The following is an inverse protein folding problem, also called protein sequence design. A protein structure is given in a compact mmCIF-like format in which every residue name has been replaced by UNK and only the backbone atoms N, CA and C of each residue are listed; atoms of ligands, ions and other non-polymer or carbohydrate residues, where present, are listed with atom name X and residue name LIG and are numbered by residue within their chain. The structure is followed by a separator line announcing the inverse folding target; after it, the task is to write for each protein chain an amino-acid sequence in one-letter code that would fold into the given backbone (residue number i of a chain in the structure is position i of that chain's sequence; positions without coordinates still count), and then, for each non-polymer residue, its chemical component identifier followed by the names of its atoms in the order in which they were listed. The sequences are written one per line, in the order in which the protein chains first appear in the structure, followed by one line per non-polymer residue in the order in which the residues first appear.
data_IF_556775489784
#
_entry.id   IF_556775489784
#
_cell.length_a   1.000
_cell.length_b   1.000
_cell.length_c   1.000
_cell.angle_alpha   90.00
_cell.angle_beta   90.00
_cell.angle_gamma   90.00
#
_symmetry.space_group_name_H-M   'P 1'
#
loop_
_entity.id
_entity.type
_entity.pdbx_description
1 polymer ?
#
# COMPACT_ATOMS: atom_id res chain seq x y z
N UNK A 1 -1.93 -29.00 17.95
CA UNK A 1 -3.25 -27.97 18.62
C UNK A 1 -2.14 -26.61 19.04
N UNK A 2 -2.57 -26.03 17.70
CA UNK A 2 -1.85 -24.71 18.08
C UNK A 2 -2.39 -23.51 18.89
N UNK A 3 -1.66 -23.29 19.81
CA UNK A 3 -1.87 -22.10 20.72
C UNK A 3 -1.78 -21.04 20.49
N UNK A 4 -2.90 -20.32 20.13
CA UNK A 4 -3.11 -18.63 19.20
C UNK A 4 -2.69 -18.00 20.58
N UNK A 5 -2.73 -17.89 21.33
CA UNK A 5 -1.82 -16.90 22.36
C UNK A 5 -0.29 -16.74 22.78
N UNK A 6 0.16 -17.64 21.81
CA UNK A 6 1.42 -17.40 21.72
C UNK A 6 1.48 -16.47 20.56
N UNK A 7 0.81 -16.39 19.34
CA UNK A 7 1.07 -15.22 18.06
C UNK A 7 0.61 -14.26 18.67
N UNK A 8 -0.07 -14.01 19.28
CA UNK A 8 -0.87 -12.54 20.20
C UNK A 8 0.38 -11.70 21.04
N UNK A 9 1.18 -12.61 21.96
CA UNK A 9 1.98 -11.58 23.16
C UNK A 9 3.40 -12.15 22.15
N UNK A 10 3.89 -12.83 20.85
CA UNK A 10 4.75 -12.01 19.93
C UNK A 10 4.40 -10.87 19.17
N UNK A 11 3.31 -10.83 18.80
CA UNK A 11 2.74 -8.88 18.36
C UNK A 11 3.55 -8.11 19.30
N UNK A 12 2.47 -7.62 20.66
CA UNK A 12 2.90 -6.96 21.39
C UNK A 12 4.74 -6.31 21.94
N UNK A 13 5.25 -7.48 21.67
CA UNK A 13 6.60 -7.03 22.50
C UNK A 13 7.37 -7.20 20.94
N UNK A 14 6.65 -7.25 19.81
CA UNK A 14 7.20 -6.88 18.34
C UNK A 14 7.25 -5.41 18.45
N UNK A 15 5.89 -5.01 18.69
CA UNK A 15 6.04 -3.51 18.70
C UNK A 15 6.47 -2.28 19.19
N UNK A 16 7.04 -2.59 20.12
CA UNK A 16 7.82 -1.47 20.82
C UNK A 16 9.06 -1.34 20.46
N UNK A 17 9.80 -2.77 19.96
CA UNK A 17 11.49 -2.35 20.12
C UNK A 17 11.26 -2.48 18.33
N UNK A 18 10.43 -3.15 17.92
CA UNK A 18 10.67 -3.32 16.37
C UNK A 18 10.32 -1.97 15.32
N UNK A 19 9.77 -0.84 16.02
CA UNK A 19 9.51 0.39 15.27
C UNK A 19 10.54 1.10 15.16
N UNK A 20 11.70 1.11 16.07
CA UNK A 20 13.22 1.51 16.00
C UNK A 20 13.51 0.98 14.89
N UNK A 21 13.91 -0.02 15.20
CA UNK A 21 14.91 -0.91 14.46
C UNK A 21 14.15 -1.21 12.80
N UNK A 22 12.95 -1.25 12.89
CA UNK A 22 12.21 -1.22 11.44
C UNK A 22 12.43 -0.01 10.90
N UNK A 23 12.31 1.55 11.34
CA UNK A 23 12.83 2.71 11.01
C UNK A 23 14.15 2.51 10.47
N UNK A 24 15.43 2.34 11.37
CA UNK A 24 16.46 2.19 11.26
C UNK A 24 17.02 1.07 9.98
N UNK A 25 16.19 -0.10 9.71
CA UNK A 25 16.58 -0.53 8.22
C UNK A 25 15.92 -0.41 7.51
N UNK A 26 14.83 1.00 7.29
CA UNK A 26 13.97 1.28 6.38
C UNK A 26 15.06 2.47 5.80
N UNK A 27 15.71 2.97 7.06
CA UNK A 27 16.26 4.39 6.36
C UNK A 27 17.79 3.91 5.79
N UNK A 28 18.70 2.18 6.72
CA UNK A 28 19.55 1.75 6.06
C UNK A 28 19.14 1.35 4.52
N UNK A 29 18.02 1.03 3.96
CA UNK A 29 17.83 0.69 3.13
C UNK A 29 17.45 1.67 1.93
N UNK A 30 16.58 2.68 2.67
CA UNK A 30 16.22 4.08 1.97
C UNK A 30 17.36 5.04 1.34
N UNK A 31 18.36 4.59 2.42
CA UNK A 31 19.88 5.66 2.03
C UNK A 31 20.37 4.83 1.38
N UNK A 32 20.70 3.52 1.39
CA UNK A 32 21.43 2.94 0.41
C UNK A 32 20.63 2.81 -1.29
N UNK A 33 19.49 3.20 -1.22
CA UNK A 33 18.64 2.97 -2.18
C UNK A 33 19.03 4.20 -2.98
N UNK A 34 19.32 5.34 -1.92
CA UNK A 34 19.30 6.83 -2.31
C UNK A 34 21.12 6.89 -3.08
N UNK A 35 21.86 6.12 -2.61
CA UNK A 35 23.01 6.18 -3.03
C UNK A 35 23.51 5.25 -4.53
N UNK A 36 22.30 3.99 -4.64
CA UNK A 36 22.40 3.48 -5.84
C UNK A 36 21.56 4.62 -6.81
N UNK A 37 20.57 5.63 -6.73
CA UNK A 37 20.16 5.92 -7.38
C UNK A 37 21.00 7.22 -7.94
N UNK A 38 22.04 7.56 -7.12
CA UNK A 38 22.82 9.25 -7.28
C UNK A 38 24.22 8.05 -7.84
N UNK A 39 24.62 6.66 -7.99
CA UNK A 39 25.10 6.47 -9.08
C UNK A 39 24.71 5.89 -10.17
N UNK A 40 23.16 6.24 -10.17
CA UNK A 40 22.40 5.87 -11.71
C UNK A 40 22.35 7.27 -12.61
N UNK A 41 22.43 7.92 -11.51
CA UNK A 41 22.11 9.58 -11.93
C UNK A 41 23.45 10.04 -12.52
N UNK A 42 24.42 9.82 -12.02
CA UNK A 42 25.69 10.44 -12.32
C UNK A 42 25.89 9.36 -13.53
N UNK A 43 25.67 8.03 -14.12
CA UNK A 43 25.95 7.24 -15.48
C UNK A 43 25.32 8.10 -16.28
N UNK A 44 23.57 8.34 -15.87
CA UNK A 44 23.00 8.88 -16.68
C UNK A 44 23.28 10.52 -17.42
N UNK A 45 24.50 11.01 -16.16
CA UNK A 45 25.09 12.84 -16.16
C UNK A 45 25.96 12.71 -16.91
N UNK A 46 26.97 11.53 -16.75
CA UNK A 46 28.53 10.81 -17.55
C UNK A 46 28.08 10.47 -18.80
N UNK A 47 27.26 11.14 -19.68
CA UNK A 47 27.61 10.44 -20.88
C UNK A 47 28.40 12.10 -21.38
N UNK A 48 29.00 12.62 -20.90
CA UNK A 48 30.47 13.37 -20.80
C UNK A 48 31.57 13.17 -20.70
N UNK A 49 31.41 11.73 -19.97
CA UNK A 49 32.82 10.96 -20.53
C UNK A 49 32.95 9.91 -20.87
N UNK A 50 33.10 9.37 -22.56
CA UNK A 50 33.52 8.51 -22.88
C UNK A 50 34.71 7.98 -22.56
N UNK A 51 34.83 6.66 -21.78
CA UNK A 51 34.91 5.29 -21.95
C UNK A 51 35.23 4.17 -20.69
N UNK A 52 34.24 3.76 -21.00
CA UNK A 52 34.42 2.51 -19.82
C UNK A 52 33.17 1.63 -21.13
N UNK A 53 34.38 0.64 -21.54
CA UNK A 53 34.21 -0.72 -22.58
C UNK A 53 32.43 -1.21 -21.41
N UNK A 54 31.45 -1.38 -21.96
CA UNK A 54 31.25 -2.78 -22.10
C UNK A 54 29.87 -2.92 -21.17
N UNK A 55 28.37 -2.81 -21.03
CA UNK A 55 27.41 -3.17 -20.80
C UNK A 55 27.32 -4.42 -19.78
N UNK A 56 28.74 -5.44 -20.04
CA UNK A 56 28.33 -6.77 -19.31
C UNK A 56 28.58 -6.49 -17.81
N UNK A 57 29.79 -5.49 -17.49
CA UNK A 57 30.74 -5.17 -16.00
C UNK A 57 29.63 -4.75 -15.78
N UNK A 58 28.77 -3.41 -15.63
CA UNK A 58 27.66 -3.07 -15.08
C UNK A 58 27.02 -3.89 -14.36
N UNK A 59 26.05 -4.66 -15.12
CA UNK A 59 25.14 -5.42 -14.92
C UNK A 59 25.36 -6.70 -14.24
N UNK A 60 27.00 -7.21 -14.23
CA UNK A 60 26.98 -8.07 -13.14
C UNK A 60 27.25 -7.38 -11.98
N UNK A 61 28.09 -6.04 -12.04
CA UNK A 61 28.05 -5.56 -10.63
C UNK A 61 27.07 -5.05 -9.87
N UNK A 62 25.60 -4.78 -10.78
CA UNK A 62 24.26 -4.53 -9.96
C UNK A 62 23.91 -6.21 -9.78
N UNK A 63 24.35 -7.03 -10.38
CA UNK A 63 23.92 -8.50 -9.87
C UNK A 63 25.13 -8.78 -8.88
N UNK A 64 26.15 -8.41 -8.40
CA UNK A 64 26.89 -8.64 -7.19
C UNK A 64 26.19 -7.66 -6.22
N UNK A 65 26.42 -6.82 -6.05
CA UNK A 65 25.17 -5.49 -5.31
C UNK A 65 24.16 -6.29 -4.61
N UNK A 66 23.27 -6.60 -5.49
CA UNK A 66 21.71 -7.20 -5.10
C UNK A 66 22.45 -8.47 -4.98
N UNK A 67 23.14 -9.46 -5.10
CA UNK A 67 23.44 -10.58 -3.98
C UNK A 67 24.18 -9.99 -2.93
N UNK A 68 24.89 -9.15 -2.60
CA UNK A 68 25.60 -8.83 -1.62
C UNK A 68 24.90 -8.04 -0.27
N UNK A 69 23.82 -7.47 -1.17
CA UNK A 69 22.49 -7.20 -0.15
C UNK A 69 21.66 -8.01 0.24
N UNK A 70 21.37 -8.88 -0.32
CA UNK A 70 20.47 -9.81 0.16
C UNK A 70 21.04 -11.17 0.91
N UNK A 71 22.56 -11.27 1.04
CA UNK A 71 23.55 -11.93 1.87
C UNK A 71 23.45 -11.37 3.32
N UNK A 72 23.61 -10.15 3.45
CA UNK A 72 24.10 -9.11 4.39
C UNK A 72 21.89 -8.93 4.63
N UNK A 73 21.14 -8.87 3.92
CA UNK A 73 19.62 -8.60 4.74
C UNK A 73 19.59 -10.11 5.16
N UNK A 74 19.90 -11.23 4.51
CA UNK A 74 19.70 -12.37 5.24
C UNK A 74 20.14 -12.62 6.46
N UNK A 75 21.81 -11.83 7.13
CA UNK A 75 22.78 -11.86 7.69
C UNK A 75 22.12 -11.10 9.14
N UNK A 76 21.69 -9.91 8.64
CA UNK A 76 20.65 -9.20 9.58
C UNK A 76 19.40 -9.76 9.98
N UNK A 77 18.74 -10.40 9.24
CA UNK A 77 17.72 -11.43 9.71
C UNK A 77 18.03 -12.50 10.78
N UNK A 78 18.73 -13.22 10.28
CA UNK A 78 19.57 -14.31 11.30
C UNK A 78 20.22 -13.22 12.44
N UNK A 79 20.70 -12.23 12.69
CA UNK A 79 21.11 -11.62 13.62
C UNK A 79 19.95 -11.06 14.48
N UNK A 80 18.88 -10.61 14.28
CA UNK A 80 18.16 -10.18 14.96
C UNK A 80 16.49 -11.14 15.43
N UNK A 81 16.97 -12.24 14.80
CA UNK A 81 16.15 -13.52 15.55
C UNK A 81 14.89 -13.17 14.24
N UNK A 82 14.75 -12.75 13.10
CA UNK A 82 13.69 -12.69 12.43
C UNK A 82 13.05 -14.11 12.05
N UNK A 83 11.65 -14.46 12.53
CA UNK A 83 11.46 -15.50 11.95
C UNK A 83 11.01 -15.58 10.63
N UNK A 84 11.41 -16.72 9.82
CA UNK A 84 10.83 -17.34 8.85
C UNK A 84 9.85 -16.96 8.30
N UNK A 85 8.35 -16.80 8.80
CA UNK A 85 7.50 -16.45 8.56
C UNK A 85 7.78 -14.65 8.30
N UNK A 86 8.33 -14.16 9.04
CA UNK A 86 8.71 -12.72 8.74
C UNK A 86 9.19 -12.43 7.50
N UNK A 87 10.45 -13.38 7.30
CA UNK A 87 11.05 -13.19 5.82
C UNK A 87 10.06 -13.49 4.58
N UNK A 88 9.40 -14.68 4.73
CA UNK A 88 8.52 -14.71 3.69
C UNK A 88 7.47 -13.65 3.81
N UNK A 89 6.84 -13.24 4.73
CA UNK A 89 5.50 -12.30 4.45
C UNK A 89 6.86 -10.94 3.95
N UNK A 90 8.09 -10.60 4.12
CA UNK A 90 8.46 -9.39 3.37
C UNK A 90 8.73 -9.74 1.99
N UNK A 91 9.12 -11.11 1.62
CA UNK A 91 9.32 -11.23 0.68
C UNK A 91 8.43 -11.92 -0.74
N UNK A 92 7.17 -12.31 0.32
CA UNK A 92 5.51 -12.28 -0.15
C UNK A 92 5.59 -11.28 -1.71
N UNK A 93 5.35 -11.86 -3.25
CA UNK A 93 5.38 -10.95 -4.12
C UNK A 93 3.57 -10.33 -4.00
N UNK A 94 3.90 -8.96 -4.14
CA UNK A 94 2.05 -8.47 -4.29
C UNK A 94 1.44 -8.75 -5.70
N UNK A 95 2.81 -8.74 -6.72
CA UNK A 95 2.10 -9.16 -8.41
C UNK A 95 1.29 -8.15 -8.84
N UNK A 96 0.14 -7.94 -8.41
CA UNK A 96 -0.97 -7.29 -8.77
C UNK A 96 -1.49 -6.33 -7.74
N UNK A 97 -1.27 -4.83 -7.69
CA UNK A 97 -1.95 -3.93 -6.78
C UNK A 97 -2.73 -2.52 -7.53
N UNK A 98 -3.85 -2.20 -6.12
CA UNK A 98 -4.98 -1.14 -6.86
C UNK A 98 -4.22 -0.52 -5.69
N UNK A 99 -3.55 0.92 -6.08
CA UNK A 99 -3.22 1.95 -5.54
C UNK A 99 -4.83 3.05 -5.55
N UNK A 100 -5.28 3.27 -4.37
CA UNK A 100 -6.76 3.28 -3.86
C UNK A 100 -6.93 4.26 -3.11
N UNK A 101 -8.18 5.62 -3.88
CA UNK A 101 -8.30 6.60 -3.11
C UNK A 101 -9.66 6.31 -2.77
N UNK A 102 -10.58 6.73 -1.41
CA UNK A 102 -11.61 6.63 -0.80
C UNK A 102 -12.48 7.20 -1.47
N UNK A 103 -12.27 8.56 -0.93
CA UNK A 103 -13.13 9.61 -1.36
C UNK A 103 -13.94 9.92 -3.14
N UNK A 104 -14.77 10.03 -3.69
CA UNK A 104 -15.24 9.83 -4.50
C UNK A 104 -14.99 8.79 -5.62
N UNK A 105 -14.03 7.71 -4.52
CA UNK A 105 -14.41 5.91 -4.97
C UNK A 105 -15.00 5.01 -4.66
N UNK A 106 -14.68 4.73 -3.26
CA UNK A 106 -15.74 4.27 -2.68
C UNK A 106 -16.70 4.96 -1.99
N UNK A 107 -16.43 6.17 -1.40
CA UNK A 107 -17.60 7.05 -1.04
C UNK A 107 -18.00 8.13 -1.89
N UNK A 108 -19.42 8.61 -2.21
CA UNK A 108 -20.18 8.95 -3.35
C UNK A 108 -19.49 10.64 -2.66
N UNK A 109 -19.09 11.23 -3.94
CA UNK A 109 -18.86 12.62 -3.72
C UNK A 109 -19.50 13.24 -2.58
N UNK A 110 -19.44 14.20 -1.82
CA UNK A 110 -20.36 15.22 -1.28
C UNK A 110 -21.28 14.22 -0.37
N UNK A 111 -21.28 12.60 -0.27
CA UNK A 111 -22.20 12.07 1.17
C UNK A 111 -21.66 12.49 2.01
N UNK A 112 -22.30 12.54 2.87
CA UNK A 112 -22.06 12.85 4.33
C UNK A 112 -23.16 12.33 5.69
N UNK A 113 -24.23 11.04 4.86
CA UNK A 113 -25.16 10.65 5.19
C UNK A 113 -24.70 9.72 6.73
N UNK A 114 -23.49 9.57 7.09
CA UNK A 114 -22.28 9.18 8.44
C UNK A 114 -22.77 10.71 9.87
N UNK A 115 -23.12 11.52 9.39
CA UNK A 115 -23.81 12.64 10.46
C UNK A 115 -25.11 12.67 10.59
N UNK A 116 -25.68 12.30 9.99
CA UNK A 116 -27.58 11.93 10.60
C UNK A 116 -27.70 10.50 11.33
N UNK A 117 -26.78 9.86 10.65
CA UNK A 117 -26.52 8.00 11.60
C UNK A 117 -25.61 8.11 13.05
N UNK A 118 -24.32 9.41 13.72
CA UNK A 118 -23.88 8.92 14.95
C UNK A 118 -23.99 8.35 15.57
N UNK A 119 -25.79 8.48 16.54
CA UNK A 119 -26.54 7.57 17.51
C UNK A 119 -26.16 6.44 17.03
N UNK A 120 -26.47 5.65 15.83
CA UNK A 120 -26.05 4.21 15.30
C UNK A 120 -25.01 3.66 15.41
N UNK A 121 -24.27 4.27 15.47
CA UNK A 121 -22.66 4.25 15.33
C UNK A 121 -22.19 3.12 17.04
N UNK A 122 -23.27 3.53 17.82
CA UNK A 122 -22.94 2.62 19.53
C UNK A 122 -23.31 1.18 18.96
N UNK A 123 -24.45 1.42 18.15
CA UNK A 123 -24.84 0.27 17.95
C UNK A 123 -24.05 -0.71 16.60
N UNK A 124 -23.46 0.12 15.61
CA UNK A 124 -22.38 -0.62 15.49
C UNK A 124 -21.46 -0.96 15.81
N UNK A 125 -20.79 -0.27 16.96
CA UNK A 125 -19.97 -1.07 17.22
C UNK A 125 -20.13 -1.70 18.26
N UNK A 126 -21.31 -1.97 18.92
CA UNK A 126 -22.00 -3.12 19.88
C UNK A 126 -22.27 -4.99 18.51
N UNK A 127 -22.73 -4.32 17.28
CA UNK A 127 -22.43 -5.55 16.52
C UNK A 127 -21.37 -6.27 15.79
N UNK A 128 -20.40 -5.17 16.17
CA UNK A 128 -18.82 -5.76 15.93
C UNK A 128 -17.99 -6.28 16.93
N UNK A 129 -18.54 -5.95 18.04
CA UNK A 129 -18.36 -6.06 19.36
C UNK A 129 -18.09 -7.45 19.57
N UNK A 130 -18.02 -8.58 18.23
CA UNK A 130 -17.53 -9.98 18.44
C UNK A 130 -16.38 -10.24 18.15
N UNK A 131 -15.84 -9.23 17.58
CA UNK A 131 -14.12 -9.28 17.19
C UNK A 131 -13.75 -8.25 18.34
N UNK A 132 -12.51 -8.73 18.86
CA UNK A 132 -11.67 -8.59 19.74
C UNK A 132 -11.38 -7.52 20.04
N UNK A 133 -12.46 -6.91 21.29
CA UNK A 133 -13.25 -5.53 21.26
C UNK A 133 -12.47 -4.58 21.52
N UNK A 134 -10.82 -4.77 21.62
CA UNK A 134 -10.06 -3.68 22.26
C UNK A 134 -9.66 -3.11 20.62
N UNK A 135 -9.65 -3.23 19.30
CA UNK A 135 -8.87 -3.04 18.15
C UNK A 135 -10.24 -1.91 17.49
N UNK A 136 -11.51 -2.83 17.53
CA UNK A 136 -12.80 -1.85 16.83
C UNK A 136 -12.98 -1.06 17.76
N UNK A 137 -12.59 -0.54 18.94
CA UNK A 137 -12.60 0.24 19.92
C UNK A 137 -11.78 1.68 19.81
N UNK A 138 -10.61 1.37 19.05
CA UNK A 138 -9.78 2.14 18.77
C UNK A 138 -10.26 3.13 17.21
N UNK A 139 -11.23 2.55 16.30
CA UNK A 139 -11.82 3.19 14.83
C UNK A 139 -12.81 4.64 15.65
N UNK A 140 -12.02 5.25 14.32
CA UNK A 140 -12.99 6.62 14.90
C UNK A 140 -14.34 6.30 14.41
N UNK A 141 -15.42 6.86 15.17
CA UNK A 141 -17.10 6.66 15.21
C UNK A 141 -17.34 7.27 13.55
N UNK A 142 -17.01 8.24 13.23
CA UNK A 142 -16.97 9.28 12.03
C UNK A 142 -16.55 8.36 10.92
N UNK A 143 -15.73 7.81 10.83
CA UNK A 143 -15.39 6.87 9.67
C UNK A 143 -15.91 5.25 9.56
N UNK A 144 -16.16 4.56 11.00
CA UNK A 144 -17.10 3.54 10.67
C UNK A 144 -18.47 3.94 10.36
N UNK A 145 -18.79 5.22 10.30
CA UNK A 145 -20.27 5.63 9.62
C UNK A 145 -20.01 6.09 8.05
N UNK A 146 -18.96 6.57 8.21
CA UNK A 146 -18.91 6.80 6.75
C UNK A 146 -18.54 5.23 5.82
N UNK A 147 -17.87 4.91 6.57
CA UNK A 147 -18.16 2.94 5.54
C UNK A 147 -19.12 2.51 5.96
N UNK A 148 -19.95 2.60 6.66
CA UNK A 148 -21.61 2.15 6.70
C UNK A 148 -22.36 2.45 5.82
N UNK A 149 -22.62 4.15 6.04
CA UNK A 149 -23.84 4.51 5.80
C UNK A 149 -23.29 5.67 3.95
N UNK A 150 -21.67 6.25 3.69
CA UNK A 150 -21.31 7.03 2.95
C UNK A 150 -20.86 6.19 1.87
N UNK A 151 -20.34 4.84 1.81
CA UNK A 151 -19.91 4.48 0.75
C UNK A 151 -20.75 3.58 -0.11
N UNK A 152 -20.53 3.97 -1.35
CA UNK A 152 -21.56 2.74 -1.99
C UNK A 152 -21.52 1.49 -2.50
N UNK A 153 -22.40 0.90 -2.22
CA UNK A 153 -22.68 -0.68 -2.26
C UNK A 153 -22.20 -0.91 -3.81
N UNK A 154 -22.66 -0.35 -4.78
CA UNK A 154 -22.21 -0.45 -5.86
C UNK A 154 -20.56 -0.21 -6.39
N UNK A 155 -19.73 0.60 -5.63
CA UNK A 155 -18.32 0.95 -5.66
C UNK A 155 -18.14 -0.24 -4.95
N UNK A 156 -17.95 -0.68 -3.89
CA UNK A 156 -17.60 -1.85 -3.36
C UNK A 156 -17.38 -2.69 -3.89
N UNK A 157 -19.30 -3.28 -4.30
CA UNK A 157 -19.26 -4.38 -5.07
C UNK A 157 -18.19 -4.01 -6.64
N UNK A 158 -17.47 -3.15 -6.75
CA UNK A 158 -17.19 -3.29 -7.99
C UNK A 158 -15.33 -3.44 -7.60
N UNK A 159 -15.49 -2.72 -6.55
CA UNK A 159 -14.02 -3.02 -6.18
C UNK A 159 -13.57 -4.36 -5.71
N UNK A 160 -14.21 -5.19 -5.17
CA UNK A 160 -14.29 -6.97 -4.88
C UNK A 160 -14.62 -7.83 -6.17
N UNK A 161 -15.29 -6.73 -7.12
CA UNK A 161 -15.04 -8.10 -8.38
C UNK A 161 -13.72 -7.59 -8.99
N UNK A 162 -12.90 -6.30 -8.94
CA UNK A 162 -11.79 -6.49 -9.69
C UNK A 162 -10.65 -7.39 -8.57
N UNK A 163 -10.79 -6.98 -7.26
CA UNK A 163 -10.00 -8.10 -6.85
C UNK A 163 -10.06 -9.31 -6.75
N UNK A 164 -11.13 -9.89 -6.91
CA UNK A 164 -11.31 -11.09 -7.37
C UNK A 164 -10.69 -11.91 -8.57
N UNK A 165 -11.20 -10.87 -9.47
CA UNK A 165 -10.84 -11.22 -10.76
C UNK A 165 -9.95 -11.12 -11.35
N UNK A 166 -8.75 -10.32 -10.40
CA UNK A 166 -7.18 -10.01 -11.08
C UNK A 166 -6.35 -11.14 -9.91
N UNK A 167 -6.75 -11.26 -8.70
CA UNK A 167 -5.82 -11.24 -7.53
C UNK A 167 -5.57 -10.14 -7.07
N UNK A 168 -5.59 -9.08 -7.31
CA UNK A 168 -4.82 -8.01 -6.86
C UNK A 168 -5.21 -7.53 -5.27
N UNK A 169 -3.92 -6.51 -4.98
CA UNK A 169 -3.73 -6.47 -3.44
C UNK A 169 -4.02 -4.86 -3.39
N UNK A 170 -5.18 -4.19 -2.57
CA UNK A 170 -4.81 -3.05 -2.13
C UNK A 170 -4.13 -2.68 -1.59
N UNK A 171 -3.54 -1.43 -1.82
CA UNK A 171 -2.35 -0.26 -1.47
C UNK A 171 -3.44 0.88 -1.21
N UNK A 172 -3.72 1.34 0.28
CA UNK A 172 -4.55 2.95 0.30
C UNK A 172 -3.61 4.28 -0.09
N UNK A 173 -4.16 5.07 -1.41
CA UNK A 173 -3.70 6.35 -1.39
C UNK A 173 -4.62 7.34 -1.27
N UNK A 174 -4.90 7.39 -0.33
CA UNK A 174 -5.92 8.21 0.01
C UNK A 174 -5.53 8.89 1.21
N UNK A 175 -5.56 9.96 1.71
CA UNK A 175 -6.06 11.41 2.96
C UNK A 175 -6.59 10.37 4.21
N UNK A 176 -7.13 8.98 4.14
CA UNK A 176 -7.41 8.59 5.11
C UNK A 176 -6.56 7.90 6.08
N UNK A 177 -5.37 7.77 5.06
CA UNK A 177 -4.09 7.09 5.69
C UNK A 177 -3.41 7.90 6.58
N UNK A 178 -3.82 9.23 6.79
CA UNK A 178 -3.33 10.49 7.87
C UNK A 178 -3.98 10.55 9.18
N UNK A 179 -5.20 9.88 9.47
CA UNK A 179 -6.05 9.80 10.63
C UNK A 179 -5.90 8.30 11.11
N UNK A 180 -5.70 7.19 10.27
CA UNK A 180 -6.00 6.09 10.52
C UNK A 180 -4.05 5.08 9.98
N UNK A 181 -4.07 3.61 10.90
CA UNK A 181 -2.81 2.92 10.21
C UNK A 181 -3.69 2.21 9.95
N UNK A 182 -2.39 1.40 8.89
CA UNK A 182 -3.24 0.34 8.49
C UNK A 182 -3.58 -0.61 9.01
N UNK A 183 -4.16 -0.88 10.28
CA UNK A 183 -4.55 -2.03 11.02
C UNK A 183 -5.92 -1.72 11.30
N UNK A 184 -5.85 -0.33 11.71
CA UNK A 184 -7.29 0.52 11.77
C UNK A 184 -8.19 0.61 10.19
N UNK A 185 -7.45 0.96 8.89
CA UNK A 185 -7.62 1.12 7.61
C UNK A 185 -8.28 -0.58 7.12
N UNK A 186 -7.28 -2.08 7.58
CA UNK A 186 -7.83 -3.04 7.53
C UNK A 186 -9.36 -3.10 8.30
N UNK A 187 -9.67 -3.28 9.69
CA UNK A 187 -10.47 -3.07 10.32
C UNK A 187 -11.86 -2.46 9.54
N UNK A 188 -11.89 -0.79 9.21
CA UNK A 188 -12.96 -0.51 8.36
C UNK A 188 -12.84 -0.94 6.88
N UNK A 189 -12.24 -1.58 6.01
CA UNK A 189 -12.65 -2.39 5.11
C UNK A 189 -13.38 -3.94 5.31
N UNK A 190 -12.89 -4.64 6.50
CA UNK A 190 -13.39 -5.71 7.06
C UNK A 190 -15.22 -5.65 7.11
N UNK A 191 -15.68 -4.15 7.98
CA UNK A 191 -16.95 -4.20 7.42
C UNK A 191 -17.48 -4.46 5.83
N UNK A 192 -16.72 -4.39 5.03
CA UNK A 192 -17.19 -4.77 3.96
C UNK A 192 -16.07 -6.15 2.97
N UNK A 193 -15.98 -7.64 4.27
CA UNK A 193 -15.14 -8.43 3.64
C UNK A 193 -14.02 -8.08 2.33
N UNK A 194 -13.23 -6.80 2.53
CA UNK A 194 -12.17 -6.13 2.23
C UNK A 194 -10.73 -5.96 2.35
N UNK A 195 -10.70 -6.52 3.82
CA UNK A 195 -9.42 -6.40 4.21
C UNK A 195 -8.46 -7.26 4.00
N UNK A 196 -8.90 -8.38 3.55
CA UNK A 196 -8.18 -9.76 2.74
C UNK A 196 -7.11 -9.33 1.64
N UNK A 197 -7.67 -8.23 0.71
CA UNK A 197 -6.61 -7.70 -0.17
C UNK A 197 -5.96 -6.15 0.57
N UNK A 198 -5.88 -5.54 1.51
CA UNK A 198 -5.70 -4.29 1.94
C UNK A 198 -4.31 -5.03 2.74
N UNK A 199 -3.13 -4.37 2.12
CA UNK A 199 -2.05 -4.79 2.45
C UNK A 199 -1.03 -3.75 2.81
N UNK A 200 -1.54 -3.06 2.25
CA UNK A 200 -0.66 -1.56 2.81
C UNK A 200 -0.96 0.02 2.76
N UNK A 201 0.08 0.75 3.09
CA UNK A 201 -0.90 2.42 2.59
C UNK A 201 0.61 3.04 1.55
N UNK A 202 0.51 3.95 0.98
CA UNK A 202 1.73 4.59 0.34
C UNK A 202 2.21 5.40 1.59
N UNK A 203 1.56 6.37 2.48
CA UNK A 203 2.63 6.68 3.33
C UNK A 203 3.04 8.53 2.75
N UNK A 204 3.08 8.72 3.53
CA UNK A 204 3.93 10.64 3.43
C UNK A 204 5.78 10.48 3.77
N UNK A 205 5.94 10.76 2.19
CA UNK A 205 7.47 10.88 2.01
C UNK A 205 7.78 12.56 2.25
N UNK A 206 8.85 12.72 2.43
CA UNK A 206 9.33 14.02 2.82
C UNK A 206 9.64 14.95 1.74
N UNK A 207 9.98 14.43 0.93
CA UNK A 207 10.08 14.97 -0.49
C UNK A 207 8.93 14.98 -2.01
N UNK A 208 7.67 14.44 -1.19
CA UNK A 208 6.89 14.33 -2.11
C UNK A 208 6.24 15.45 -2.05
N UNK A 209 5.69 15.99 -2.90
CA UNK A 209 4.51 17.18 -3.48
C UNK A 209 2.94 16.52 -3.70
N UNK A 210 2.84 15.48 -4.39
CA UNK A 210 1.84 15.17 -4.49
C UNK A 210 1.48 13.35 -4.80
N UNK A 211 0.17 13.26 -4.92
CA UNK A 211 -0.14 12.17 -4.24
C UNK A 211 0.72 10.59 -5.64
N UNK A 212 0.47 11.24 -6.98
CA UNK A 212 1.59 10.55 -7.73
C UNK A 212 3.11 10.14 -7.19
N UNK A 213 3.93 11.52 -6.54
CA UNK A 213 5.48 11.19 -6.26
C UNK A 213 5.28 9.91 -4.83
N UNK A 214 4.08 10.19 -3.78
CA UNK A 214 3.79 9.03 -2.94
C UNK A 214 4.01 7.76 -3.67
N UNK A 215 3.01 7.16 -4.63
CA UNK A 215 3.34 6.48 -5.18
C UNK A 215 4.38 5.49 -5.78
N UNK A 216 4.84 6.86 -6.34
CA UNK A 216 6.20 6.53 -6.89
C UNK A 216 7.07 5.93 -6.23
N UNK A 217 7.38 6.93 -5.03
CA UNK A 217 8.18 6.59 -3.91
C UNK A 217 7.91 4.70 -3.61
N UNK A 218 6.64 5.26 -3.26
CA UNK A 218 6.33 3.33 -2.69
C UNK A 218 6.54 2.23 -3.74
N UNK A 219 6.41 2.66 -4.91
CA UNK A 219 6.89 1.42 -6.04
C UNK A 219 8.50 1.53 -5.61
N UNK A 220 9.30 2.16 -5.48
CA UNK A 220 10.80 2.22 -5.53
C UNK A 220 11.05 1.67 -4.18
N UNK A 221 10.23 2.26 -3.02
CA UNK A 221 11.20 1.65 -1.83
C UNK A 221 10.37 0.19 -1.66
N UNK A 222 9.03 -0.55 -2.15
CA UNK A 222 8.56 -1.76 -2.20
C UNK A 222 8.98 -2.51 -3.48
N UNK A 223 9.61 -2.26 -4.34
CA UNK A 223 10.28 -2.69 -5.61
C UNK A 223 10.60 -4.53 -5.24
N UNK A 224 11.35 -4.98 -3.49
CA UNK A 224 11.10 -6.48 -3.22
C UNK A 224 9.84 -7.29 -3.33
N UNK A 225 8.56 -6.26 -3.41
CA UNK A 225 7.51 -6.59 -2.89
C UNK A 225 7.17 -7.70 -4.74
N UNK A 226 7.77 -6.99 -6.18
CA UNK A 226 7.98 -7.81 -7.36
C UNK A 226 6.19 -7.14 -7.67
N UNK A 227 6.15 -5.91 -7.63
CA UNK A 227 4.66 -5.64 -8.27
C UNK A 227 4.80 -6.03 -9.40
N UNK A 228 4.54 -6.51 -10.52
CA UNK A 228 4.18 -6.87 -12.41
C UNK A 228 2.88 -5.72 -12.48
N UNK A 229 2.31 -5.38 -12.14
CA UNK A 229 1.11 -4.84 -12.21
C UNK A 229 0.53 -3.79 -11.31
N UNK A 230 -0.07 -2.75 -11.74
CA UNK A 230 -0.70 -1.94 -11.13
C UNK A 230 -1.35 -0.90 -11.63
N UNK A 231 -2.78 -0.47 -10.70
CA UNK A 231 -3.40 0.48 -11.60
C UNK A 231 -4.10 1.34 -10.09
N UNK A 232 -4.08 2.96 -10.55
CA UNK A 232 -4.44 3.86 -9.70
C UNK A 232 -5.74 4.20 -10.06
N UNK A 233 -6.71 4.25 -8.84
CA UNK A 233 -8.08 4.68 -8.95
C UNK A 233 -8.29 6.09 -7.89
N UNK A 234 -8.19 6.50 -8.29
CA UNK A 234 -8.88 8.51 -8.01
C UNK A 234 -9.62 9.32 -7.78
N UNK A 235 -10.28 10.33 -7.98
CA UNK A 235 -11.60 10.77 -8.18
C UNK A 235 -10.73 12.02 -8.61
N UNK A 236 -9.81 12.77 -7.88
CA UNK A 236 -9.03 13.96 -7.86
C UNK A 236 -8.52 14.61 -9.23
N UNK A 237 -9.13 15.74 -9.75
CA UNK A 237 -8.99 16.70 -10.92
C UNK A 237 -7.41 16.86 -10.54
N UNK A 238 -7.04 17.47 -9.37
CA UNK A 238 -5.98 18.16 -9.10
C UNK A 238 -4.60 17.33 -8.84
N UNK A 239 -4.89 15.75 -8.36
CA UNK A 239 -3.93 14.63 -8.55
C UNK A 239 -3.95 14.20 -10.09
N UNK A 240 -4.90 14.09 -11.17
CA UNK A 240 -5.09 13.43 -12.32
C UNK A 240 -4.25 14.12 -12.76
N UNK A 241 -3.47 15.56 -12.96
CA UNK A 241 -2.30 16.35 -14.00
C UNK A 241 -1.15 15.53 -13.60
N UNK A 242 -0.85 15.27 -12.20
CA UNK A 242 0.59 14.93 -11.87
C UNK A 242 0.57 13.26 -12.00
N UNK A 243 -0.47 12.67 -11.78
CA UNK A 243 -0.97 11.02 -12.09
C UNK A 243 -0.67 10.98 -13.68
N UNK A 244 -1.48 11.68 -14.10
CA UNK A 244 -1.62 11.36 -15.51
C UNK A 244 -0.10 11.66 -16.26
N UNK A 245 0.64 12.40 -16.02
CA UNK A 245 1.85 12.67 -16.05
C UNK A 245 2.85 12.05 -16.01
N UNK A 246 2.55 10.86 -14.71
CA UNK A 246 3.99 10.24 -14.22
C UNK A 246 3.46 8.24 -14.74
N UNK A 247 2.04 8.23 -14.83
CA UNK A 247 1.13 7.13 -14.87
C UNK A 247 0.14 6.87 -15.78
N UNK A 248 0.68 7.82 -16.83
CA UNK A 248 -0.80 7.92 -18.07
C UNK A 248 -1.79 6.43 -18.09
N UNK A 249 -1.34 5.64 -18.12
CA UNK A 249 -1.60 3.76 -18.71
C UNK A 249 -2.09 3.24 -17.34
N UNK A 250 -2.04 3.61 -16.41
CA UNK A 250 -2.23 3.20 -15.20
C UNK A 250 -3.51 3.87 -14.51
N UNK A 251 -3.76 4.91 -15.15
CA UNK A 251 -4.90 5.78 -14.19
C UNK A 251 -5.73 5.36 -14.46
N UNK A 252 -6.95 5.55 -13.65
CA UNK A 252 -8.51 5.28 -13.74
C UNK A 252 -8.85 6.20 -12.54
N UNK A 253 -9.69 7.40 -13.65
CA UNK A 253 -10.20 8.23 -12.45
C UNK A 253 -11.56 8.08 -12.32
N UNK A 254 -12.20 8.56 -11.41
CA UNK A 254 -13.67 8.47 -10.88
C UNK A 254 -14.32 9.48 -11.02
N UNK A 255 -15.45 10.13 -11.25
CA UNK A 255 -16.22 11.08 -11.26
C UNK A 255 -17.01 11.07 -10.54
N UNK A 256 -17.81 10.33 -10.21
CA UNK A 256 -18.79 10.44 -8.35
C UNK A 256 -18.86 9.48 -7.43
N UNK A 257 -18.15 8.34 -8.34
CA UNK A 257 -17.48 6.61 -7.39
C UNK A 257 -17.55 5.61 -8.32
N UNK A 258 -16.54 4.90 -8.01
CA UNK A 258 -16.75 3.38 -9.05
C UNK A 258 -17.43 2.77 -9.60
N UNK A 259 -17.71 3.10 -10.70
CA UNK A 259 -18.78 2.21 -11.74
C UNK A 259 -17.95 1.01 -12.14
N UNK A 260 -19.07 -0.01 -13.04
CA UNK A 260 -18.40 -0.87 -13.90
C UNK A 260 -17.59 -0.83 -14.96
N UNK A 261 -17.68 1.29 -15.06
CA UNK A 261 -16.84 1.08 -16.52
C UNK A 261 -15.38 1.54 -16.51
N UNK A 262 -15.35 2.16 -14.96
CA UNK A 262 -14.00 2.53 -14.23
C UNK A 262 -13.39 0.97 -13.98
N UNK A 263 -14.24 -0.17 -13.56
CA UNK A 263 -14.02 -1.24 -13.04
C UNK A 263 -13.24 -2.13 -14.26
N UNK A 264 -14.22 -2.22 -15.03
CA UNK A 264 -13.44 -3.10 -16.76
C UNK A 264 -12.31 -2.04 -17.07
N UNK A 265 -12.45 -1.36 -16.91
CA UNK A 265 -10.75 -0.30 -17.15
C UNK A 265 -9.18 -0.86 -16.13
N UNK A 266 -9.81 -0.88 -15.18
CA UNK A 266 -8.83 -1.30 -14.14
C UNK A 266 -8.44 -2.91 -14.20
N UNK A 267 -9.60 -3.86 -14.66
CA UNK A 267 -9.21 -4.96 -14.95
C UNK A 267 -8.29 -4.92 -16.04
N UNK A 268 -8.39 -4.38 -17.15
CA UNK A 268 -7.73 -4.24 -18.53
C UNK A 268 -6.41 -3.62 -18.02
N UNK A 269 -6.16 -2.83 -17.18
CA UNK A 269 -4.66 -2.12 -16.83
C UNK A 269 -3.80 -3.75 -15.82
N UNK A 270 -4.68 -4.01 -15.52
CA UNK A 270 -4.41 -5.30 -14.04
C UNK A 270 -4.16 -6.97 -15.39
N UNK A 271 -4.76 -6.68 -16.22
CA UNK A 271 -4.75 -7.80 -16.88
C UNK A 271 -4.04 -7.82 -17.91
N UNK A 272 -3.11 -6.77 -18.47
CA UNK A 272 -2.02 -6.95 -19.68
C UNK A 272 -0.92 -7.64 -19.02
N UNK A 273 -0.37 -8.61 -20.35
CA UNK A 273 0.80 -9.48 -20.37
C UNK A 273 1.93 -8.97 -21.31
#
# INVERSE_FOLDING_TARGET
MYNENVVYKGREIYNQNHEVYFWKLHFYIVEKAEEIYLLQELDTHTKKYQTIKESDDLNQLITQIEAYEKEKLDDLFRLNGMTEDFIKFYQEPFGKVIFLDIDGVLQKIGSQERFEHLDSVKALREKYAKYDDADFKSLNHYDMAAVQYDWSDEAVGMLKLICEYSGCKIVISSDWQDSNDLKQLQLLFSLHDLDKYLVDVTGYFQYSKCRADNIKEYLRIKRHKQIDHFVIIDDSWAHAIDIKKLFADHFVQTEYALTEKEAKKALEILQKT
#
